data_IF_986863685934
#
_entry.id   IF_986863685934
#
_cell.length_a   1.000
_cell.length_b   1.000
_cell.length_c   1.000
_cell.angle_alpha   90.00
_cell.angle_beta   90.00
_cell.angle_gamma   90.00
#
_symmetry.space_group_name_H-M   'P 1'
#
loop_
_entity.id
_entity.type
_entity.pdbx_description
1 polymer ?
#
# COMPACT_ATOMS: atom_id res chain seq x y z
N UNK A 1 -5.71 7.23 -3.02
CA UNK A 1 -5.30 7.20 -4.23
C UNK A 1 -6.30 6.09 -4.86
N UNK A 2 -6.79 6.52 -6.22
CA UNK A 2 -7.48 5.50 -6.58
C UNK A 2 -6.79 5.15 -8.16
N UNK A 3 -6.24 4.12 -8.21
CA UNK A 3 -5.76 3.54 -9.24
C UNK A 3 -6.73 2.63 -10.21
N UNK A 4 -8.09 2.71 -10.08
CA UNK A 4 -9.11 1.63 -11.04
C UNK A 4 -9.99 2.23 -10.96
N UNK A 5 -10.33 3.16 -10.77
CA UNK A 5 -11.91 4.23 -11.23
C UNK A 5 -13.04 3.67 -9.69
N UNK A 6 -12.40 3.37 -8.82
CA UNK A 6 -12.82 2.95 -7.63
C UNK A 6 -13.05 1.26 -6.93
N UNK A 7 -12.28 0.62 -8.30
CA UNK A 7 -11.89 -0.84 -7.16
C UNK A 7 -10.77 -1.04 -6.63
N UNK A 8 -9.82 -0.13 -6.72
CA UNK A 8 -8.74 -0.41 -6.13
C UNK A 8 -8.51 0.78 -5.19
N UNK A 9 -8.94 0.99 -4.20
CA UNK A 9 -8.00 2.32 -2.82
C UNK A 9 -7.05 2.06 -2.36
N UNK A 10 -6.31 3.02 -2.75
CA UNK A 10 -5.13 2.86 -1.43
C UNK A 10 -5.13 3.81 -0.27
N UNK A 11 -5.34 4.20 0.70
CA UNK A 11 -5.16 5.34 2.03
C UNK A 11 -3.30 5.17 2.68
N UNK A 12 -3.21 5.99 2.52
CA UNK A 12 -1.75 6.35 3.17
C UNK A 12 -1.44 6.78 4.51
N UNK A 13 -1.07 6.49 5.76
CA UNK A 13 -0.41 7.42 6.67
C UNK A 13 0.66 7.56 6.87
N UNK A 14 1.10 8.16 7.01
CA UNK A 14 2.47 8.46 7.32
C UNK A 14 2.94 9.60 9.16
N UNK A 15 3.81 8.71 9.59
CA UNK A 15 4.63 8.87 11.00
C UNK A 15 5.29 9.64 10.95
N UNK A 16 5.73 10.92 11.02
CA UNK A 16 6.81 11.93 11.28
C UNK A 16 7.22 11.96 12.97
N UNK A 17 8.37 11.88 12.78
CA UNK A 17 9.60 11.86 14.02
C UNK A 17 9.98 13.55 14.05
N UNK A 18 10.73 13.66 15.27
CA UNK A 18 11.97 14.57 14.97
C UNK A 18 13.48 14.05 15.70
N UNK A 19 14.14 14.10 14.31
CA UNK A 19 15.43 14.02 14.65
C UNK A 19 15.86 14.87 14.53
N UNK A 20 17.15 15.12 15.23
CA UNK A 20 18.37 16.22 15.31
C UNK A 20 18.06 17.88 15.46
N UNK A 21 16.70 17.64 15.75
CA UNK A 21 15.72 18.66 15.66
C UNK A 21 15.20 19.35 14.10
N UNK A 22 15.07 18.38 13.25
CA UNK A 22 14.30 18.38 11.93
C UNK A 22 12.91 17.19 11.82
N UNK A 23 11.78 17.33 11.67
CA UNK A 23 11.12 17.05 11.14
C UNK A 23 11.21 15.97 10.14
N UNK A 24 11.04 14.16 10.34
CA UNK A 24 11.42 13.31 8.97
C UNK A 24 10.24 12.58 9.41
N UNK A 25 9.85 12.09 8.13
CA UNK A 25 9.22 10.63 7.92
C UNK A 25 9.61 9.47 8.65
N UNK A 26 9.27 8.77 9.28
CA UNK A 26 9.93 7.29 9.74
C UNK A 26 8.71 6.07 9.12
N UNK A 27 7.85 5.98 9.38
CA UNK A 27 6.94 5.52 8.62
C UNK A 27 5.57 5.44 7.51
N UNK A 28 5.23 4.71 6.80
CA UNK A 28 4.24 4.92 6.26
C UNK A 28 3.31 3.66 5.84
N UNK A 29 2.00 3.33 6.71
CA UNK A 29 1.21 2.41 6.76
C UNK A 29 0.22 2.74 5.21
N UNK A 30 0.01 1.56 4.39
CA UNK A 30 -0.75 1.65 3.20
C UNK A 30 -1.91 0.95 3.30
N UNK A 31 -3.56 1.15 3.32
CA UNK A 31 -4.19 0.29 4.01
C UNK A 31 -4.79 0.28 2.24
N UNK A 32 -5.02 -0.72 1.62
CA UNK A 32 -5.69 -0.93 0.70
C UNK A 32 -6.93 -2.23 0.79
N UNK A 33 -8.24 -1.43 -0.10
CA UNK A 33 -9.56 -2.05 -0.09
C UNK A 33 -9.48 -2.21 -1.67
N UNK A 34 -9.93 -3.24 -2.06
CA UNK A 34 -9.85 -3.87 -3.61
C UNK A 34 -11.30 -4.90 -3.91
N UNK A 35 -11.95 -4.21 -4.50
CA UNK A 35 -13.27 -4.66 -4.56
C UNK A 35 -13.17 -5.68 -6.15
N UNK A 36 -13.52 -6.99 -5.48
CA UNK A 36 -13.33 -8.58 -6.32
C UNK A 36 -14.76 -8.99 -7.34
N UNK A 37 -14.60 -8.73 -8.31
CA UNK A 37 -15.79 -9.41 -9.01
C UNK A 37 -15.91 -10.71 -8.39
N UNK A 38 -17.04 -11.47 -8.75
CA UNK A 38 -17.45 -12.83 -7.92
C UNK A 38 -17.00 -13.87 -8.94
N UNK A 39 -16.18 -13.72 -9.64
CA UNK A 39 -15.71 -14.73 -10.16
C UNK A 39 -13.73 -14.59 -10.09
N UNK A 40 -13.39 -13.61 -9.55
CA UNK A 40 -12.15 -13.10 -9.23
C UNK A 40 -11.19 -14.57 -8.43
N UNK A 41 -9.69 -14.59 -8.97
CA UNK A 41 -9.06 -15.77 -8.43
C UNK A 41 -8.46 -15.02 -7.29
N UNK A 42 -8.95 -15.43 -5.83
CA UNK A 42 -8.25 -14.89 -4.52
C UNK A 42 -7.13 -15.08 -4.43
N UNK A 43 -6.21 -16.18 -4.83
CA UNK A 43 -5.23 -16.37 -4.88
C UNK A 43 -3.78 -15.97 -5.82
N UNK A 44 -4.46 -15.60 -6.90
CA UNK A 44 -4.23 -14.62 -7.93
C UNK A 44 -3.91 -13.32 -7.57
N UNK A 45 -5.21 -13.01 -6.96
CA UNK A 45 -4.65 -11.32 -6.10
C UNK A 45 -3.85 -11.27 -5.16
N UNK A 46 -4.15 -12.17 -4.39
CA UNK A 46 -3.06 -12.51 -2.67
C UNK A 46 -1.45 -12.48 -3.56
N UNK A 47 -1.74 -13.24 -4.71
CA UNK A 47 0.34 -13.61 -5.04
C UNK A 47 0.05 -11.65 -5.80
N UNK A 48 -0.15 -11.24 -6.73
CA UNK A 48 0.14 -10.06 -6.99
C UNK A 48 -0.07 -9.27 -5.47
N UNK A 49 -0.54 -8.83 -4.55
CA UNK A 49 -0.28 -8.00 -3.42
C UNK A 49 0.76 -8.48 -3.41
N UNK A 50 1.05 -9.79 -3.01
CA UNK A 50 2.59 -9.90 -1.88
C UNK A 50 3.54 -9.99 -2.91
N UNK A 51 4.04 -9.47 -4.05
CA UNK A 51 4.79 -9.14 -4.80
C UNK A 51 4.82 -7.43 -5.20
N UNK A 52 3.77 -7.19 -4.67
CA UNK A 52 3.36 -5.40 -5.35
C UNK A 52 4.31 -4.26 -5.24
N UNK A 53 4.86 -4.87 -3.56
CA UNK A 53 5.79 -3.31 -3.10
C UNK A 53 6.94 -3.29 -3.73
N UNK A 54 7.67 -4.90 -4.00
CA UNK A 54 8.80 -4.34 -5.22
C UNK A 54 8.84 -3.38 -6.61
N UNK A 55 7.78 -4.15 -6.85
CA UNK A 55 7.25 -2.94 -8.18
C UNK A 55 6.45 -1.53 -7.97
N UNK A 56 6.21 -0.96 -6.73
CA UNK A 56 5.70 0.28 -6.03
C UNK A 56 6.66 1.10 -6.90
N UNK A 57 6.66 2.28 -7.06
CA UNK A 57 7.77 3.37 -7.41
C UNK A 57 7.66 3.96 -6.52
N UNK A 58 6.99 4.32 -5.58
CA UNK A 58 7.10 5.36 -4.36
C UNK A 58 8.11 3.99 -3.34
N UNK A 59 7.64 2.78 -3.18
CA UNK A 59 8.35 1.68 -2.31
C UNK A 59 9.93 1.45 -2.74
N UNK A 60 10.04 1.58 -4.34
CA UNK A 60 11.53 1.73 -4.56
C UNK A 60 12.68 3.20 -4.71
N UNK A 61 11.62 4.35 -4.20
CA UNK A 61 12.31 5.45 -4.17
C UNK A 61 12.55 6.04 -2.65
N UNK A 62 11.60 5.51 -1.70
CA UNK A 62 12.39 5.60 -0.32
C UNK A 62 11.73 4.46 0.57
N UNK A 63 11.42 3.16 0.41
CA UNK A 63 11.31 2.06 1.23
C UNK A 63 12.62 1.71 1.63
N UNK A 64 13.78 2.11 1.39
CA UNK A 64 14.82 2.11 1.95
C UNK A 64 15.38 2.65 3.13
N UNK A 65 14.98 4.29 2.72
CA UNK A 65 14.73 5.38 3.98
C UNK A 65 13.85 5.34 5.23
N UNK A 66 13.24 5.01 4.97
CA UNK A 66 11.28 4.99 5.93
C UNK A 66 10.78 2.92 5.82
N UNK A 67 10.43 3.26 7.03
CA UNK A 67 9.56 1.48 6.70
C UNK A 67 8.39 2.12 6.05
N UNK A 68 8.03 1.09 5.26
CA UNK A 68 6.54 0.62 4.46
C UNK A 68 6.27 -0.48 4.75
N UNK A 69 4.82 -0.51 5.83
CA UNK A 69 3.79 -1.41 5.72
C UNK A 69 2.75 -1.55 4.61
N UNK A 70 2.07 -2.50 4.20
CA UNK A 70 0.88 -2.59 3.51
C UNK A 70 -0.24 -3.44 4.31
N UNK A 71 -1.39 -3.40 4.27
CA UNK A 71 -2.20 -4.32 4.11
C UNK A 71 -3.65 -4.30 3.33
N UNK A 72 -4.14 -5.11 3.12
CA UNK A 72 -5.15 -5.98 2.14
C UNK A 72 -6.50 -5.77 2.27
N UNK A 73 -7.27 -5.12 2.25
CA UNK A 73 -8.94 -5.68 2.57
C UNK A 73 -9.50 -6.20 1.17
N UNK A 74 -10.06 -7.39 0.95
CA UNK A 74 -10.92 -7.75 -0.28
C UNK A 74 -12.61 -7.82 -0.03
N UNK A 75 -13.24 -7.24 -0.19
CA UNK A 75 -14.33 -6.83 -0.87
C UNK A 75 -15.37 -7.66 -1.76
N UNK A 76 -16.42 -8.11 -1.54
CA UNK A 76 -17.06 -9.01 -2.88
C UNK A 76 -17.75 -7.70 -2.99
N UNK A 77 -18.11 -7.69 -4.93
CA UNK A 77 -18.94 -6.40 -5.69
C UNK A 77 -20.56 -6.58 -5.77
#
# INVERSE_FOLDING_TARGET
MDASGGRLVGEATGEVEVEDGVLVIKRIHVAYTLRLDPDADRAKVQRAYDHHAERCPVYRSIGSAIEITTALELLDA
#
